data_IF_409930994530
#
_entry.id   IF_409930994530
#
_cell.length_a   1.000
_cell.length_b   1.000
_cell.length_c   1.000
_cell.angle_alpha   90.00
_cell.angle_beta   90.00
_cell.angle_gamma   90.00
#
_symmetry.space_group_name_H-M   'P 1'
#
loop_
_entity.id
_entity.type
_entity.pdbx_description
1 polymer ?
#
# COMPACT_ATOMS: atom_id res chain seq x y z
N UNK A 1 7.61 -1.84 -36.66
CA UNK A 1 6.89 -1.66 -35.47
C UNK A 1 5.74 -0.81 -35.93
N UNK A 2 4.29 -1.53 -36.33
CA UNK A 2 3.20 -0.77 -36.93
C UNK A 2 2.53 0.14 -35.80
N UNK A 3 1.93 1.01 -36.38
CA UNK A 3 0.88 1.91 -35.10
C UNK A 3 -0.50 1.14 -34.67
N UNK A 4 -0.96 1.59 -33.22
CA UNK A 4 -1.86 0.62 -32.96
C UNK A 4 -3.23 1.25 -33.43
N UNK A 5 -3.99 1.24 -34.72
CA UNK A 5 -5.24 1.74 -34.80
C UNK A 5 -6.50 1.65 -34.24
N UNK A 6 -7.09 3.25 -33.76
CA UNK A 6 -8.09 3.07 -33.17
C UNK A 6 -9.33 2.26 -33.15
N UNK A 7 -9.61 1.32 -34.04
CA UNK A 7 -10.55 0.15 -34.54
C UNK A 7 -10.26 -0.88 -33.92
N UNK A 8 -9.54 -1.14 -32.66
CA UNK A 8 -9.94 -2.77 -31.95
C UNK A 8 -10.33 -2.58 -30.61
N UNK A 9 -11.12 -1.38 -30.29
CA UNK A 9 -11.90 -0.88 -29.18
C UNK A 9 -13.43 -2.05 -29.30
N UNK A 10 -13.60 -3.07 -29.96
CA UNK A 10 -15.36 -3.39 -30.13
C UNK A 10 -14.97 -5.16 -29.50
N UNK A 11 -13.75 -5.71 -29.46
CA UNK A 11 -14.04 -7.25 -28.99
C UNK A 11 -13.51 -7.32 -27.41
N UNK A 12 -13.69 -6.26 -26.44
CA UNK A 12 -14.13 -6.83 -25.42
C UNK A 12 -15.65 -7.32 -24.73
N UNK A 13 -15.07 -8.55 -24.59
CA UNK A 13 -16.29 -10.10 -24.35
C UNK A 13 -16.82 -9.14 -23.37
N UNK A 14 -18.14 -8.95 -23.87
CA UNK A 14 -19.42 -8.42 -23.17
C UNK A 14 -20.03 -9.69 -22.05
N UNK A 15 -18.82 -10.00 -21.72
CA UNK A 15 -19.10 -11.34 -20.52
C UNK A 15 -20.32 -11.05 -19.63
N UNK A 16 -21.62 -11.67 -19.73
CA UNK A 16 -22.80 -10.77 -19.32
C UNK A 16 -22.48 -10.18 -17.54
N UNK A 17 -23.09 -9.01 -17.96
CA UNK A 17 -23.37 -8.23 -16.31
C UNK A 17 -23.66 -9.48 -15.15
N UNK A 18 -22.69 -9.59 -14.13
CA UNK A 18 -23.07 -10.78 -12.91
C UNK A 18 -24.65 -10.10 -12.75
N UNK A 19 -25.66 -11.00 -12.81
CA UNK A 19 -27.08 -10.58 -12.80
C UNK A 19 -26.94 -10.30 -11.43
N UNK A 20 -27.93 -8.74 -11.07
CA UNK A 20 -27.93 -8.87 -9.52
C UNK A 20 -27.78 -9.75 -8.50
N UNK A 21 -26.62 -9.83 -7.99
CA UNK A 21 -26.78 -10.73 -6.85
C UNK A 21 -28.13 -10.50 -6.11
N UNK A 22 -28.65 -11.36 -5.83
CA UNK A 22 -30.28 -11.50 -4.93
C UNK A 22 -30.12 -10.93 -3.46
N UNK A 23 -30.87 -9.98 -3.17
CA UNK A 23 -30.51 -9.42 -2.03
C UNK A 23 -31.08 -10.27 -0.55
N UNK A 24 -30.11 -10.32 -0.02
CA UNK A 24 -30.47 -11.81 0.87
C UNK A 24 -30.78 -10.94 2.03
N UNK A 25 -31.65 -10.73 2.33
CA UNK A 25 -32.06 -10.08 3.80
C UNK A 25 -31.86 -10.97 4.56
N UNK A 26 -31.07 -10.59 5.80
CA UNK A 26 -30.36 -11.45 6.83
C UNK A 26 -30.76 -10.46 7.74
N UNK A 27 -30.63 -11.13 9.06
CA UNK A 27 -31.07 -10.85 10.75
C UNK A 27 -29.44 -10.31 10.71
N UNK A 28 -28.57 -10.99 10.40
CA UNK A 28 -27.20 -10.83 10.90
C UNK A 28 -26.54 -9.86 10.23
N UNK A 29 -25.77 -9.08 11.07
CA UNK A 29 -24.41 -7.95 10.61
C UNK A 29 -23.56 -8.51 9.85
N UNK A 30 -23.61 -7.41 8.68
CA UNK A 30 -22.90 -7.65 7.80
C UNK A 30 -20.97 -8.34 7.62
N UNK A 31 -20.40 -8.60 8.86
CA UNK A 31 -19.14 -9.07 8.99
C UNK A 31 -19.46 -10.46 9.42
N UNK A 32 -20.64 -11.18 9.59
CA UNK A 32 -20.69 -12.50 10.04
C UNK A 32 -21.37 -13.34 8.48
N UNK A 33 -21.69 -12.17 7.99
CA UNK A 33 -22.48 -12.98 6.48
C UNK A 33 -21.09 -13.18 5.69
N UNK A 34 -20.30 -12.40 5.36
CA UNK A 34 -18.97 -12.44 4.62
C UNK A 34 -17.81 -13.74 5.46
N UNK A 35 -17.97 -13.67 6.72
CA UNK A 35 -17.13 -15.00 7.08
C UNK A 35 -17.56 -15.86 7.32
N UNK A 36 -18.94 -15.97 7.47
CA UNK A 36 -19.91 -17.74 7.05
C UNK A 36 -19.57 -17.86 5.63
N UNK A 37 -19.88 -16.99 4.56
CA UNK A 37 -19.67 -17.12 3.09
C UNK A 37 -18.26 -17.91 2.39
N UNK A 38 -16.95 -16.91 3.64
CA UNK A 38 -16.43 -16.91 2.91
C UNK A 38 -15.42 -18.45 3.40
N UNK A 39 -16.17 -18.64 5.31
CA UNK A 39 -15.65 -20.19 5.48
C UNK A 39 -16.39 -21.68 4.49
N UNK A 40 -17.90 -21.23 4.28
CA UNK A 40 -18.32 -22.04 3.14
C UNK A 40 -17.61 -22.24 1.96
N UNK A 41 -17.34 -21.06 1.46
CA UNK A 41 -16.59 -21.42 0.47
C UNK A 41 -15.49 -21.89 0.31
N UNK A 42 -14.50 -22.05 1.08
CA UNK A 42 -13.48 -22.84 1.70
C UNK A 42 -13.64 -24.53 1.84
N UNK A 43 -15.09 -24.63 2.66
CA UNK A 43 -15.30 -25.98 2.82
C UNK A 43 -15.75 -26.84 1.79
N UNK A 44 -16.35 -26.05 0.84
CA UNK A 44 -17.07 -26.38 -0.49
C UNK A 44 -16.08 -26.59 -1.29
N UNK A 45 -14.95 -25.70 -1.24
CA UNK A 45 -13.84 -25.87 -2.44
C UNK A 45 -12.92 -27.17 -2.43
N UNK A 46 -13.04 -28.06 -3.65
CA UNK A 46 -12.41 -29.42 -3.57
C UNK A 46 -10.95 -29.44 -3.16
N UNK A 47 -10.56 -30.23 -1.99
CA UNK A 47 -9.04 -30.20 -1.78
C UNK A 47 -7.91 -29.97 -2.59
N UNK A 48 -7.82 -30.54 -4.12
CA UNK A 48 -7.16 -29.92 -5.04
C UNK A 48 -7.10 -28.79 -5.76
N UNK A 49 -7.99 -28.29 -5.57
CA UNK A 49 -8.53 -26.99 -5.99
C UNK A 49 -7.93 -25.95 -5.80
N UNK A 50 -6.80 -24.86 -6.48
CA UNK A 50 -6.61 -23.76 -5.97
C UNK A 50 -7.96 -22.66 -5.39
N UNK A 51 -7.76 -21.93 -4.58
CA UNK A 51 -8.63 -20.57 -4.12
C UNK A 51 -8.28 -19.39 -4.05
N UNK A 52 -8.84 -18.35 -4.47
CA UNK A 52 -8.61 -16.99 -4.05
C UNK A 52 -10.06 -16.54 -3.36
N UNK A 53 -9.64 -15.93 -2.73
CA UNK A 53 -10.85 -15.13 -1.66
C UNK A 53 -10.35 -14.28 -1.19
N UNK A 54 -11.17 -12.63 -1.57
CA UNK A 54 -11.32 -11.59 -1.17
C UNK A 54 -11.99 -11.42 -0.75
N UNK A 55 -12.04 -11.12 1.14
CA UNK A 55 -13.26 -11.21 1.75
C UNK A 55 -13.24 -9.46 2.29
N UNK A 56 -14.32 -8.50 2.23
CA UNK A 56 -14.18 -7.20 2.33
C UNK A 56 -15.77 -7.18 2.69
N UNK A 57 -15.27 -6.56 3.66
CA UNK A 57 -16.23 -6.77 4.82
C UNK A 57 -16.65 -4.96 4.77
N UNK A 58 -17.74 -4.28 5.36
CA UNK A 58 -17.74 -2.97 5.52
C UNK A 58 -17.50 -2.27 6.83
N UNK A 59 -17.68 -3.06 8.00
CA UNK A 59 -17.16 -2.68 9.15
C UNK A 59 -15.90 -2.40 9.01
N UNK A 60 -14.75 -0.89 9.58
CA UNK A 60 -15.87 -0.28 10.49
C UNK A 60 -16.39 1.30 9.48
N UNK A 61 -16.30 0.84 8.95
CA UNK A 61 -17.23 2.08 8.00
C UNK A 61 -19.00 2.74 8.70
N UNK A 62 -18.96 3.82 8.85
CA UNK A 62 -19.90 4.14 8.68
C UNK A 62 -21.53 3.87 8.15
N UNK A 63 -22.39 3.70 8.44
CA UNK A 63 -22.59 4.05 10.01
C UNK A 63 -21.93 2.83 10.45
N UNK A 64 -21.00 3.24 11.86
CA UNK A 64 -21.03 1.97 12.74
C UNK A 64 -21.75 1.33 13.44
N UNK A 65 -22.89 0.62 13.16
CA UNK A 65 -23.77 -0.34 14.01
C UNK A 65 -23.31 -1.82 14.10
N UNK A 66 -22.93 -1.37 15.38
CA UNK A 66 -22.17 -2.65 15.63
C UNK A 66 -23.17 -4.03 16.22
N UNK A 67 -23.13 -5.35 16.23
CA UNK A 67 -24.01 -6.45 16.80
C UNK A 67 -24.43 -6.37 17.80
N UNK A 68 -25.79 -6.58 18.47
CA UNK A 68 -25.85 -6.09 19.79
C UNK A 68 -25.55 -6.89 20.77
N UNK A 69 -24.61 -7.85 20.81
CA UNK A 69 -23.45 -8.53 21.72
C UNK A 69 -22.10 -7.75 21.56
N UNK A 70 -22.36 -6.70 20.94
CA UNK A 70 -20.44 -6.65 20.72
C UNK A 70 -20.76 -4.47 21.16
N UNK A 71 -22.23 -4.13 21.83
CA UNK A 71 -22.40 -2.86 22.03
C UNK A 71 -21.63 -3.01 23.54
N UNK A 72 -20.78 -2.15 23.35
CA UNK A 72 -19.79 -1.82 25.18
C UNK A 72 -18.87 -2.38 25.25
N UNK A 73 -17.99 -2.85 23.94
CA UNK A 73 -17.29 -3.93 24.29
C UNK A 73 -16.18 -3.21 23.14
N UNK A 74 -15.22 -2.24 24.11
CA UNK A 74 -14.02 -1.99 23.51
C UNK A 74 -12.87 -1.85 24.55
N UNK A 75 -11.45 -2.01 23.29
CA UNK A 75 -10.40 -2.03 23.76
C UNK A 75 -10.20 -0.67 24.48
N UNK A 76 -8.95 -0.64 25.54
CA UNK A 76 -8.56 0.42 25.61
C UNK A 76 -7.79 1.31 24.46
N UNK A 77 -8.32 2.88 24.81
CA UNK A 77 -8.31 3.85 23.76
C UNK A 77 -7.73 4.98 24.01
N UNK A 78 -7.18 4.89 25.26
CA UNK A 78 -6.41 6.03 25.99
C UNK A 78 -5.00 6.50 24.91
N UNK A 79 -4.20 5.90 24.03
CA UNK A 79 -3.34 6.61 23.09
C UNK A 79 -4.16 7.06 22.09
N UNK A 80 -5.28 7.68 21.67
CA UNK A 80 -6.12 8.26 21.19
C UNK A 80 -6.29 9.76 21.74
N UNK A 81 -6.72 9.55 22.61
CA UNK A 81 -6.76 10.71 23.64
C UNK A 81 -5.32 11.67 24.17
N UNK A 82 -4.20 11.05 23.97
CA UNK A 82 -2.65 11.24 24.48
C UNK A 82 -2.29 11.66 23.03
N UNK A 83 -2.89 11.35 21.62
CA UNK A 83 -2.10 11.89 20.69
C UNK A 83 -2.79 13.53 20.26
N UNK A 84 -1.15 14.23 20.16
CA UNK A 84 -1.46 15.73 20.19
C UNK A 84 -1.52 16.28 18.91
N UNK A 85 -1.91 15.21 17.52
CA UNK A 85 -2.28 15.61 16.74
C UNK A 85 -4.07 15.83 16.65
N UNK A 86 -4.50 15.11 17.96
CA UNK A 86 -6.41 15.24 18.34
C UNK A 86 -7.00 16.33 18.38
N UNK A 87 -7.30 17.06 17.75
CA UNK A 87 -7.32 18.35 18.08
C UNK A 87 -6.35 19.67 18.63
N UNK A 88 -5.26 18.82 17.01
CA UNK A 88 -4.04 19.89 17.55
C UNK A 88 -3.99 21.59 17.42
N UNK A 89 -3.63 21.92 18.39
CA UNK A 89 -3.75 23.30 18.90
C UNK A 89 -2.90 24.54 17.74
N UNK A 90 -2.40 23.83 17.18
CA UNK A 90 -1.63 24.82 16.16
C UNK A 90 -1.62 23.82 15.44
N UNK A 91 -1.76 24.92 13.84
CA UNK A 91 -2.53 24.36 12.59
C UNK A 91 -1.80 25.30 11.79
N UNK A 92 -0.94 26.62 12.16
CA UNK A 92 -0.24 27.71 11.19
C UNK A 92 0.49 27.14 10.09
N UNK A 93 1.32 26.07 10.20
CA UNK A 93 2.10 25.33 9.52
C UNK A 93 1.46 24.71 8.45
N UNK A 94 0.52 24.08 8.75
CA UNK A 94 -0.13 23.27 7.75
C UNK A 94 -0.40 23.71 6.42
N UNK A 95 -1.13 23.35 5.32
CA UNK A 95 -1.37 23.73 4.30
C UNK A 95 -2.87 24.54 4.29
N UNK A 96 -3.10 25.81 3.66
CA UNK A 96 -4.14 26.46 3.72
C UNK A 96 -5.74 25.37 3.98
N UNK A 97 -6.10 24.47 3.32
CA UNK A 97 -6.79 23.95 3.24
C UNK A 97 -7.03 23.02 4.62
N UNK A 98 -6.17 22.56 5.36
CA UNK A 98 -6.21 21.82 6.73
C UNK A 98 -6.33 23.36 7.42
N UNK A 99 -5.71 24.23 7.26
CA UNK A 99 -5.92 25.59 8.34
C UNK A 99 -7.68 26.08 8.17
N UNK A 100 -7.99 25.65 7.28
CA UNK A 100 -9.22 26.23 6.85
C UNK A 100 -10.22 24.86 7.59
N UNK A 101 -9.82 24.13 7.95
CA UNK A 101 -10.78 23.09 8.64
C UNK A 101 -11.22 23.31 10.21
N UNK A 102 -12.65 23.03 10.33
CA UNK A 102 -12.82 23.23 11.84
C UNK A 102 -11.93 22.85 13.05
N UNK A 103 -11.54 24.08 13.62
CA UNK A 103 -10.94 23.60 14.86
C UNK A 103 -11.99 22.50 15.73
N UNK A 104 -11.43 21.31 16.45
CA UNK A 104 -12.13 20.47 17.21
C UNK A 104 -11.70 21.16 18.59
N UNK A 105 -12.81 21.57 18.86
CA UNK A 105 -13.11 21.90 20.46
C UNK A 105 -13.80 20.57 21.34
N UNK A 106 -13.88 21.25 22.67
CA UNK A 106 -13.78 19.51 24.06
C UNK A 106 -15.63 18.88 23.28
N UNK A 107 -16.19 19.42 22.80
CA UNK A 107 -17.87 19.09 22.25
C UNK A 107 -17.51 18.20 20.74
N UNK A 108 -16.87 18.69 19.86
CA UNK A 108 -16.01 18.03 19.13
C UNK A 108 -15.31 16.74 19.00
N UNK A 109 -14.61 16.75 19.98
CA UNK A 109 -13.68 15.51 20.76
C UNK A 109 -14.23 14.63 21.16
N UNK A 110 -15.47 15.08 22.43
CA UNK A 110 -16.34 14.20 22.54
C UNK A 110 -17.10 13.45 22.15
N UNK A 111 -17.59 14.03 20.86
CA UNK A 111 -18.26 13.34 19.65
C UNK A 111 -17.85 12.43 18.87
N UNK A 112 -16.49 12.42 18.42
CA UNK A 112 -15.41 11.71 18.00
C UNK A 112 -15.04 10.20 18.87
N UNK A 113 -14.89 10.71 19.95
CA UNK A 113 -14.68 9.58 20.86
C UNK A 113 -15.35 8.31 20.62
N UNK A 114 -17.05 8.93 20.46
CA UNK A 114 -18.07 8.22 21.00
C UNK A 114 -18.03 7.21 19.73
N UNK A 115 -17.99 8.05 18.33
CA UNK A 115 -17.98 7.48 16.94
C UNK A 115 -16.90 6.15 17.06
N UNK A 116 -15.53 7.12 17.26
CA UNK A 116 -14.52 5.77 17.70
C UNK A 116 -15.09 5.07 18.33
N UNK A 117 -15.58 4.70 19.30
CA UNK A 117 -15.81 3.74 20.38
C UNK A 117 -16.93 2.75 19.46
N UNK A 118 -18.25 3.68 18.47
CA UNK A 118 -18.75 2.58 17.80
C UNK A 118 -18.23 1.92 16.83
N UNK A 119 -17.20 2.88 15.86
CA UNK A 119 -16.32 1.60 15.34
C UNK A 119 -15.66 0.53 16.00
N UNK A 120 -14.97 0.65 16.98
CA UNK A 120 -14.18 -0.06 17.60
C UNK A 120 -15.40 -1.32 18.16
N UNK A 121 -16.51 -1.43 18.34
CA UNK A 121 -17.62 -2.10 19.01
C UNK A 121 -17.75 -3.32 17.85
N UNK A 122 -17.74 -2.79 16.43
CA UNK A 122 -18.02 -2.93 15.21
C UNK A 122 -16.76 -4.37 14.67
N UNK A 123 -15.56 -3.97 15.40
CA UNK A 123 -14.84 -4.68 15.02
C UNK A 123 -14.20 -6.02 15.82
N UNK A 124 -15.12 -6.31 16.47
CA UNK A 124 -15.38 -8.12 17.16
C UNK A 124 -16.05 -8.51 16.04
N UNK A 125 -16.87 -8.15 15.48
CA UNK A 125 -17.92 -8.86 13.74
C UNK A 125 -16.31 -8.95 13.73
N UNK A 126 -15.31 -8.50 12.84
CA UNK A 126 -14.20 -8.63 11.79
C UNK A 126 -13.41 -9.78 12.49
N UNK A 127 -13.42 -9.54 13.88
CA UNK A 127 -12.19 -10.64 14.19
C UNK A 127 -12.99 -12.13 14.17
N UNK A 128 -14.13 -12.27 14.66
CA UNK A 128 -15.15 -13.23 14.60
C UNK A 128 -14.97 -13.79 13.53
N UNK A 129 -15.45 -13.28 12.08
CA UNK A 129 -14.95 -13.64 11.10
C UNK A 129 -13.83 -13.56 10.35
N UNK A 130 -12.38 -13.21 10.70
CA UNK A 130 -11.04 -13.66 10.70
C UNK A 130 -10.99 -15.10 11.42
N UNK A 131 -11.58 -15.08 12.33
CA UNK A 131 -11.08 -16.57 12.85
C UNK A 131 -12.46 -17.16 12.25
N UNK A 132 -13.27 -17.94 11.86
CA UNK A 132 -14.15 -18.63 11.21
C UNK A 132 -13.27 -19.25 10.03
N UNK A 133 -12.96 -17.80 8.96
CA UNK A 133 -11.60 -18.16 7.75
C UNK A 133 -10.67 -19.13 8.10
N UNK A 134 -9.84 -19.05 9.16
CA UNK A 134 -8.95 -19.32 9.98
C UNK A 134 -9.19 -20.58 10.19
N UNK A 135 -10.43 -20.80 10.90
CA UNK A 135 -11.25 -22.43 11.18
C UNK A 135 -11.08 -23.11 10.09
N UNK A 136 -11.91 -22.52 8.99
CA UNK A 136 -12.13 -22.93 8.01
C UNK A 136 -10.93 -23.77 7.14
N UNK A 137 -9.74 -22.98 6.96
CA UNK A 137 -9.01 -23.35 6.53
C UNK A 137 -7.74 -24.28 6.92
N UNK A 138 -7.92 -24.41 8.90
CA UNK A 138 -7.44 -25.58 9.49
C UNK A 138 -7.89 -27.22 9.46
N UNK A 139 -9.58 -27.01 9.57
CA UNK A 139 -10.88 -27.96 9.45
C UNK A 139 -10.39 -28.35 8.00
N UNK A 140 -9.97 -27.78 7.05
CA UNK A 140 -10.04 -28.36 5.53
C UNK A 140 -8.09 -28.58 5.23
N UNK A 141 -7.31 -28.49 6.38
CA UNK A 141 -5.79 -28.64 6.00
C UNK A 141 -4.98 -27.88 4.84
N UNK A 142 -5.88 -26.72 5.16
CA UNK A 142 -5.27 -25.83 3.92
C UNK A 142 -4.42 -24.75 4.43
N UNK A 143 -4.88 -24.54 5.86
CA UNK A 143 -3.98 -23.26 6.57
C UNK A 143 -2.30 -23.42 6.24
N UNK A 144 -1.20 -23.92 6.17
CA UNK A 144 -0.25 -23.99 5.92
C UNK A 144 -0.10 -23.52 4.44
N UNK A 145 -1.02 -23.86 3.12
CA UNK A 145 -0.73 -23.70 2.06
C UNK A 145 -1.60 -22.34 1.27
N UNK A 146 -1.88 -22.25 2.58
CA UNK A 146 -2.19 -20.26 2.20
C UNK A 146 -1.65 -18.97 2.56
N UNK A 147 -1.30 -18.15 1.32
CA UNK A 147 -1.17 -17.49 1.72
C UNK A 147 -2.40 -16.39 2.11
N UNK A 148 -2.05 -15.78 3.72
CA UNK A 148 -2.90 -14.97 4.38
C UNK A 148 -3.04 -13.58 4.08
N UNK A 149 -3.41 -12.52 4.03
CA UNK A 149 -3.23 -11.28 3.84
C UNK A 149 -4.50 -10.65 4.76
N UNK A 150 -4.34 -10.14 5.57
CA UNK A 150 -5.34 -8.78 6.56
C UNK A 150 -4.71 -7.43 6.64
N UNK A 151 -5.62 -6.69 5.74
CA UNK A 151 -5.64 -5.41 5.59
C UNK A 151 -6.84 -4.44 5.59
N UNK A 152 -6.68 -2.71 5.53
CA UNK A 152 -7.51 -2.03 5.16
C UNK A 152 -7.35 -1.23 4.28
N UNK A 153 -8.97 -1.12 3.14
CA UNK A 153 -8.47 -0.01 2.18
C UNK A 153 -7.69 1.54 2.58
N UNK A 154 -7.97 1.42 3.30
CA UNK A 154 -7.10 3.13 4.11
C UNK A 154 -8.15 3.70 5.46
N UNK A 155 -7.05 4.11 6.42
CA UNK A 155 -7.39 4.70 7.45
C UNK A 155 -8.83 5.64 8.02
N UNK A 156 -8.55 6.11 9.00
CA UNK A 156 -9.53 7.12 9.31
C UNK A 156 -9.61 8.40 10.35
N UNK A 157 -9.31 9.23 10.41
CA UNK A 157 -8.83 10.81 10.95
C UNK A 157 -10.01 11.06 12.01
N UNK A 158 -10.04 10.43 12.92
CA UNK A 158 -11.00 11.19 14.39
C UNK A 158 -10.53 12.50 15.28
N UNK A 159 -9.91 13.20 14.47
CA UNK A 159 -9.45 14.11 14.74
C UNK A 159 -7.91 14.87 14.46
N UNK A 160 -7.22 13.91 14.18
CA UNK A 160 -5.95 14.14 14.00
C UNK A 160 -5.49 15.56 12.95
N UNK A 161 -4.80 16.31 13.10
CA UNK A 161 -5.12 17.80 12.08
C UNK A 161 -6.26 18.44 12.47
N UNK A 162 -7.28 18.18 13.28
CA UNK A 162 -8.74 18.74 13.20
C UNK A 162 -9.36 18.38 12.38
N UNK A 163 -9.06 16.83 11.41
CA UNK A 163 -9.84 16.56 10.64
C UNK A 163 -10.34 15.69 11.16
N UNK A 164 -11.87 15.19 10.18
CA UNK A 164 -12.43 13.82 10.34
C UNK A 164 -12.71 13.23 9.02
N UNK A 165 -12.56 11.56 9.24
CA UNK A 165 -12.59 10.60 8.12
C UNK A 165 -11.76 10.48 7.15
N UNK A 166 -11.24 10.63 5.65
CA UNK A 166 -10.54 10.33 4.81
C UNK A 166 -9.99 11.12 3.75
N UNK A 167 -9.05 10.76 2.83
CA UNK A 167 -8.81 11.90 2.04
C UNK A 167 -7.39 12.87 1.97
N UNK A 168 -6.98 12.88 3.39
CA UNK A 168 -5.62 13.24 3.60
C UNK A 168 -4.56 12.55 3.42
N UNK A 169 -3.25 13.09 3.29
CA UNK A 169 -1.91 12.30 3.65
C UNK A 169 -1.36 11.86 4.61
N UNK A 170 -1.79 12.33 5.76
CA UNK A 170 -1.15 12.06 7.05
C UNK A 170 -1.68 10.75 7.44
N UNK A 171 -0.86 10.19 8.36
CA UNK A 171 -0.50 8.79 8.81
C UNK A 171 -2.22 7.71 9.27
N UNK A 172 -2.88 9.15 10.11
CA UNK A 172 -4.32 8.35 10.59
C UNK A 172 -4.96 7.97 9.60
N UNK A 173 -4.84 8.83 8.42
CA UNK A 173 -5.39 8.02 7.14
C UNK A 173 -4.90 7.16 5.91
N UNK A 174 -3.69 6.85 6.10
CA UNK A 174 -2.76 6.40 4.90
C UNK A 174 -2.60 5.13 5.66
N UNK A 175 -2.07 5.08 7.09
CA UNK A 175 -1.25 4.10 7.16
C UNK A 175 -2.70 2.89 7.63
N UNK A 176 -2.76 1.62 7.66
CA UNK A 176 -3.12 0.85 8.03
C UNK A 176 -2.52 -0.71 8.22
N UNK A 177 -3.38 -1.51 9.05
CA UNK A 177 -2.72 -2.72 9.59
C UNK A 177 -2.46 -3.75 8.30
N UNK A 178 -1.49 -4.03 8.45
CA UNK A 178 -0.65 -5.27 7.49
C UNK A 178 -0.27 -6.53 8.17
N UNK A 179 -1.18 -7.80 7.97
CA UNK A 179 -0.54 -8.89 8.39
C UNK A 179 -0.73 -9.81 7.37
N UNK A 180 0.81 -10.32 7.04
CA UNK A 180 0.85 -11.46 5.90
C UNK A 180 1.11 -12.30 6.40
N UNK A 181 0.75 -13.63 6.43
CA UNK A 181 1.14 -15.06 6.52
C UNK A 181 1.35 -15.86 5.45
N UNK A 182 2.69 -16.18 5.49
CA UNK A 182 2.62 -17.40 4.50
C UNK A 182 3.76 -18.48 5.24
N UNK A 183 3.45 -19.59 5.68
CA UNK A 183 3.91 -20.42 6.52
C UNK A 183 5.99 -21.03 6.31
N UNK A 184 5.68 -20.82 4.92
CA UNK A 184 7.15 -21.88 4.45
C UNK A 184 7.23 -20.72 3.82
N UNK A 185 7.52 -19.20 3.46
CA UNK A 185 8.18 -18.52 2.86
C UNK A 185 8.57 -17.49 3.89
N UNK A 186 7.51 -17.34 5.34
CA UNK A 186 8.29 -16.49 5.91
C UNK A 186 8.47 -16.89 7.28
N UNK A 187 9.48 -17.47 8.22
CA UNK A 187 10.03 -17.97 9.44
C UNK A 187 9.78 -16.59 10.20
N UNK A 188 9.01 -17.24 11.58
CA UNK A 188 9.33 -16.95 12.66
C UNK A 188 7.55 -15.65 12.75
N UNK A 189 7.59 -14.61 14.00
CA UNK A 189 6.49 -13.81 14.08
C UNK A 189 7.73 -12.34 14.11
N UNK A 190 7.62 -11.65 12.86
CA UNK A 190 8.31 -10.39 12.87
C UNK A 190 7.27 -9.62 12.73
N UNK A 191 8.10 -8.25 13.20
CA UNK A 191 7.39 -6.78 13.17
C UNK A 191 8.11 -5.92 12.14
N UNK A 192 8.22 -5.71 11.32
CA UNK A 192 9.32 -5.05 10.22
C UNK A 192 8.40 -3.18 10.19
N UNK A 193 9.24 -2.62 10.77
CA UNK A 193 8.50 -1.74 11.01
C UNK A 193 10.01 -0.54 10.33
N UNK A 194 10.92 -1.50 9.63
CA UNK A 194 11.73 -0.19 8.63
C UNK A 194 11.18 0.11 7.09
N UNK A 195 10.44 -1.44 6.89
CA UNK A 195 9.99 -0.97 5.79
C UNK A 195 8.66 -0.67 5.51
N UNK A 196 8.22 -0.02 4.29
CA UNK A 196 6.60 0.05 3.69
C UNK A 196 6.06 -0.71 2.86
N UNK A 197 4.83 -0.69 2.38
CA UNK A 197 4.06 -1.73 1.36
C UNK A 197 2.70 -0.28 1.26
N UNK A 198 2.39 -0.94 -0.14
CA UNK A 198 1.18 -0.10 -0.12
C UNK A 198 0.17 -0.91 -0.87
N UNK A 199 -1.05 -0.72 -0.67
CA UNK A 199 -2.47 -1.70 -1.08
C UNK A 199 -1.82 -1.98 -2.70
N UNK A 200 -1.08 -1.79 -3.85
CA UNK A 200 -1.03 -2.20 -4.37
C UNK A 200 0.30 -3.02 -4.77
N UNK A 201 0.78 -3.49 -3.83
CA UNK A 201 1.77 -4.83 -3.08
C UNK A 201 1.32 -5.91 -3.20
N UNK A 202 -0.24 -5.63 -2.63
CA UNK A 202 -0.76 -7.35 -2.43
C UNK A 202 -1.15 -8.01 -3.47
N UNK A 203 -1.26 -7.35 -4.43
CA UNK A 203 -1.51 -7.94 -6.31
C UNK A 203 -0.22 -8.49 -6.37
N UNK A 204 1.03 -7.63 -5.97
CA UNK A 204 2.18 -8.64 -7.15
C UNK A 204 2.41 -9.44 -5.89
N UNK A 205 2.14 -9.52 -4.24
CA UNK A 205 2.94 -10.57 -3.71
C UNK A 205 1.96 -11.89 -4.10
N UNK A 206 0.51 -11.68 -4.01
CA UNK A 206 -0.41 -12.75 -4.35
C UNK A 206 -0.10 -13.60 -5.57
N UNK A 207 0.52 -12.56 -6.66
CA UNK A 207 0.69 -13.19 -8.02
C UNK A 207 1.97 -13.79 -7.69
N UNK A 208 3.16 -13.67 -6.99
CA UNK A 208 3.83 -14.01 -6.84
C UNK A 208 3.77 -15.66 -6.02
N UNK A 209 3.63 -15.62 -4.81
CA UNK A 209 3.39 -16.78 -3.95
C UNK A 209 2.16 -17.76 -5.09
N UNK A 210 1.64 -17.60 -6.22
CA UNK A 210 0.38 -18.13 -7.00
C UNK A 210 1.60 -18.38 -8.37
N UNK A 211 2.98 -18.05 -8.18
CA UNK A 211 3.95 -18.39 -9.62
C UNK A 211 3.46 -17.91 -10.63
N UNK A 212 2.97 -16.93 -10.90
CA UNK A 212 2.75 -15.64 -11.84
C UNK A 212 3.90 -14.60 -12.11
N UNK A 213 4.34 -14.55 -12.89
CA UNK A 213 5.43 -13.22 -12.48
C UNK A 213 5.60 -12.41 -13.95
N UNK A 214 4.54 -11.26 -13.57
CA UNK A 214 4.26 -10.49 -14.24
C UNK A 214 5.29 -8.79 -14.28
N UNK A 215 5.97 -8.08 -15.22
CA UNK A 215 6.24 -7.29 -14.47
C UNK A 215 5.46 -6.14 -14.78
N UNK A 216 4.64 -6.06 -15.66
CA UNK A 216 3.26 -5.28 -16.19
C UNK A 216 2.51 -4.30 -15.04
N UNK A 217 3.02 -3.92 -14.10
CA UNK A 217 1.95 -3.29 -12.63
C UNK A 217 3.33 -2.32 -11.70
N UNK A 218 2.24 -1.61 -10.98
CA UNK A 218 2.84 -0.70 -10.35
C UNK A 218 3.14 -0.97 -8.39
N UNK A 219 2.84 -2.20 -8.04
CA UNK A 219 2.93 -3.41 -7.75
C UNK A 219 4.22 -3.77 -7.06
N UNK A 220 4.73 -3.68 -5.95
CA UNK A 220 5.92 -4.43 -5.73
C UNK A 220 5.73 -5.61 -5.07
N UNK A 221 6.29 -7.42 -4.80
CA UNK A 221 5.77 -8.36 -4.42
C UNK A 221 6.12 -8.03 -2.95
N UNK A 222 5.84 -8.15 -1.74
CA UNK A 222 6.34 -8.26 -0.38
C UNK A 222 7.24 -9.67 0.02
N UNK A 223 7.22 -10.43 -1.24
CA UNK A 223 8.13 -11.77 -0.77
C UNK A 223 9.33 -11.64 -1.66
N UNK A 224 10.81 -10.81 -0.41
CA UNK A 224 11.63 -10.87 -0.62
C UNK A 224 12.23 -9.71 -0.38
N UNK A 225 12.83 -9.17 -0.96
CA UNK A 225 13.55 -7.37 -0.40
C UNK A 225 12.28 -6.72 -0.17
N UNK A 226 12.08 -5.97 0.51
CA UNK A 226 10.79 -4.95 0.91
C UNK A 226 11.40 -3.81 0.71
N UNK A 227 10.65 -2.71 0.30
CA UNK A 227 10.80 -1.34 0.39
C UNK A 227 10.98 -0.69 0.88
N UNK A 228 11.63 0.89 0.89
CA UNK A 228 11.93 1.74 1.97
C UNK A 228 11.13 2.67 1.05
N UNK A 229 10.36 2.71 0.26
CA UNK A 229 9.47 4.26 0.09
C UNK A 229 8.25 3.47 -0.97
N UNK A 230 6.87 4.45 -0.81
CA UNK A 230 5.66 4.20 -2.10
C UNK A 230 5.12 5.41 -2.15
N UNK A 231 5.03 5.74 -3.28
CA UNK A 231 4.18 7.16 -3.30
C UNK A 231 3.02 6.48 -2.83
N UNK A 232 2.41 8.55 -2.24
CA UNK A 232 1.19 8.64 -1.89
C UNK A 232 0.65 9.26 -3.06
N UNK A 233 -0.95 9.43 -3.14
CA UNK A 233 -1.37 10.29 -4.08
C UNK A 233 -2.79 10.50 -4.04
N UNK A 234 -3.68 11.49 -4.10
CA UNK A 234 -4.83 11.69 -3.63
C UNK A 234 -5.34 12.44 -5.22
N UNK A 235 -6.96 12.27 -5.09
CA UNK A 235 -7.91 12.78 -6.28
C UNK A 235 -8.81 14.37 -5.60
N UNK A 236 -8.45 15.49 -6.55
CA UNK A 236 -9.53 16.81 -5.96
C UNK A 236 -11.05 15.79 -5.03
N UNK A 237 -11.59 16.36 -3.99
CA UNK A 237 -12.17 16.23 -3.61
C UNK A 237 -12.98 17.41 -3.28
N UNK A 238 -14.28 17.62 -2.66
CA UNK A 238 -15.00 18.85 -2.14
C UNK A 238 -13.86 19.48 -0.93
N UNK A 239 -13.65 20.71 -1.34
CA UNK A 239 -12.56 21.23 -0.41
C UNK A 239 -11.16 20.76 0.04
N UNK A 240 -10.90 19.55 -0.65
CA UNK A 240 -9.62 19.40 -0.68
C UNK A 240 -8.99 18.92 -1.75
N UNK A 241 -7.55 19.47 -1.53
CA UNK A 241 -6.57 19.60 -3.18
C UNK A 241 -6.36 18.49 -3.72
N UNK A 242 -6.00 17.73 -4.68
CA UNK A 242 -5.54 16.82 -5.03
C UNK A 242 -3.93 16.43 -4.43
N UNK A 243 -3.44 15.71 -4.20
CA UNK A 243 -2.12 15.42 -3.82
C UNK A 243 -1.04 14.42 -4.39
N UNK A 244 0.30 15.20 -3.98
CA UNK A 244 1.22 13.48 -4.18
C UNK A 244 2.47 13.72 -3.26
N UNK A 245 2.75 12.55 -2.96
CA UNK A 245 3.57 12.76 -2.13
C UNK A 245 4.30 11.22 -2.21
N UNK A 246 5.80 11.37 -0.59
CA UNK A 246 7.00 10.17 -1.12
C UNK A 246 6.60 9.94 0.69
N UNK A 247 7.00 8.46 1.19
CA UNK A 247 6.65 7.93 2.36
C UNK A 247 7.52 7.04 2.52
N UNK A 248 8.38 6.87 3.28
CA UNK A 248 9.21 6.31 3.92
C UNK A 248 8.69 5.61 5.48
N UNK A 249 9.57 4.91 5.98
CA UNK A 249 9.46 4.50 7.75
C UNK A 249 9.99 6.13 7.76
N UNK A 250 10.63 6.46 7.77
CA UNK A 250 11.28 7.81 8.68
C UNK A 250 10.71 9.20 8.07
N UNK A 251 9.78 9.65 6.74
CA UNK A 251 9.39 10.30 6.45
C UNK A 251 8.44 10.14 5.76
N UNK A 252 7.49 11.60 5.56
CA UNK A 252 6.47 11.99 4.46
C UNK A 252 7.06 13.28 3.78
N UNK A 253 6.88 13.55 2.49
CA UNK A 253 6.61 14.24 1.89
C UNK A 253 5.48 14.49 0.93
N UNK A 254 4.76 15.79 0.97
CA UNK A 254 3.53 16.33 -0.28
C UNK A 254 3.78 17.30 -0.80
N UNK A 255 3.16 17.22 -1.96
CA UNK A 255 3.08 18.70 -2.40
C UNK A 255 1.86 18.19 -3.06
N UNK A 256 0.86 19.52 -2.79
CA UNK A 256 -0.95 19.25 -3.50
C UNK A 256 -1.11 20.21 -4.89
N UNK A 257 -1.98 20.15 -5.47
CA UNK A 257 -2.07 20.89 -6.31
C UNK A 257 -2.41 22.22 -6.04
N UNK A 258 -2.35 23.16 -5.43
CA UNK A 258 -2.28 24.27 -4.79
C UNK A 258 -0.67 24.62 -4.80
N UNK A 259 0.09 24.20 -5.03
CA UNK A 259 1.32 24.24 -5.28
C UNK A 259 1.85 24.19 -3.17
N UNK A 260 1.16 24.06 -2.78
CA UNK A 260 1.54 24.25 -1.18
C UNK A 260 2.24 22.45 -0.32
N UNK A 261 3.43 22.73 0.21
CA UNK A 261 4.17 21.53 0.53
C UNK A 261 4.64 21.19 1.93
N UNK A 262 4.39 19.97 1.88
CA UNK A 262 4.62 19.60 3.56
C UNK A 262 5.76 18.13 3.61
N UNK A 263 6.55 18.67 4.44
CA UNK A 263 7.32 17.70 4.80
C UNK A 263 7.47 17.53 6.71
N UNK A 264 7.44 15.76 6.82
CA UNK A 264 7.57 15.66 8.07
C UNK A 264 8.41 14.82 8.35
N UNK A 265 9.85 14.80 9.33
CA UNK A 265 10.35 13.91 9.99
C UNK A 265 10.08 12.55 11.32
N UNK A 266 9.73 11.80 10.61
CA UNK A 266 8.67 10.78 11.36
C UNK A 266 9.86 10.31 12.41
N UNK A 267 11.20 10.27 12.65
CA UNK A 267 11.86 9.71 13.79
C UNK A 267 11.53 10.61 15.01
N UNK A 268 11.64 11.53 14.82
CA UNK A 268 11.30 12.62 15.66
C UNK A 268 10.13 13.32 15.88
N UNK A 269 8.88 13.44 15.10
CA UNK A 269 7.77 13.62 14.74
C UNK A 269 6.55 12.49 14.29
N UNK A 270 6.59 11.48 14.67
CA UNK A 270 5.76 10.08 14.94
C UNK A 270 4.43 10.81 14.35
N UNK A 271 4.07 12.31 14.41
CA UNK A 271 2.40 12.76 14.68
C UNK A 271 2.12 13.36 13.90
N UNK A 272 3.18 14.06 13.08
CA UNK A 272 2.99 14.92 12.37
C UNK A 272 2.59 16.58 12.61
N UNK A 273 2.98 16.65 13.57
CA UNK A 273 2.70 17.99 14.01
C UNK A 273 3.68 19.45 13.82
N UNK A 274 5.02 19.28 13.06
CA UNK A 274 5.55 20.13 12.71
C UNK A 274 6.22 20.03 10.99
N UNK A 275 5.86 20.88 10.22
CA UNK A 275 6.07 20.52 8.95
C UNK A 275 7.28 21.99 8.16
N UNK A 276 8.25 20.75 8.16
CA UNK A 276 9.79 21.54 8.21
C UNK A 276 10.13 21.48 6.29
N UNK A 277 8.89 21.53 6.22
CA UNK A 277 9.21 21.87 4.36
C UNK A 277 10.19 23.46 4.47
N UNK A 278 10.63 24.20 5.36
CA UNK A 278 11.04 25.54 5.26
C UNK A 278 12.64 24.86 5.95
N UNK A 279 12.74 24.23 6.69
CA UNK A 279 14.39 23.82 7.53
C UNK A 279 15.05 24.00 6.25
N UNK A 280 16.02 24.90 6.42
CA UNK A 280 17.15 24.42 5.31
C UNK A 280 18.18 23.54 5.48
N UNK A 281 18.18 23.38 6.93
CA UNK A 281 19.01 22.11 6.96
C UNK A 281 18.72 20.51 6.55
N UNK A 282 18.01 20.42 6.38
CA UNK A 282 16.98 19.32 5.46
C UNK A 282 16.65 19.64 4.00
N UNK A 283 17.32 20.73 3.59
CA UNK A 283 17.08 21.09 2.20
C UNK A 283 17.68 19.32 1.09
N UNK A 284 18.92 19.08 1.18
CA UNK A 284 19.35 17.60 1.03
C UNK A 284 18.38 16.79 0.39
N UNK A 285 17.82 16.32 1.83
CA UNK A 285 16.41 15.43 2.44
C UNK A 285 15.68 15.66 1.66
N UNK A 286 14.93 16.67 1.94
CA UNK A 286 13.98 17.57 1.01
C UNK A 286 13.67 17.25 -0.53
N UNK A 287 15.20 17.70 -0.93
CA UNK A 287 14.88 17.02 -2.44
C UNK A 287 14.60 15.56 -3.36
N UNK A 288 15.62 14.64 -1.97
CA UNK A 288 15.68 13.60 -2.40
C UNK A 288 13.43 12.52 -2.41
N UNK A 289 13.22 13.28 -1.50
CA UNK A 289 11.73 13.47 -1.69
C UNK A 289 11.08 13.88 -2.45
N UNK A 290 10.75 14.99 -2.66
CA UNK A 290 10.63 15.53 -3.99
C UNK A 290 10.43 15.17 -5.46
N UNK A 291 12.05 14.48 -5.30
CA UNK A 291 12.47 13.66 -6.30
C UNK A 291 11.78 12.16 -7.05
N UNK A 292 11.97 11.69 -5.27
CA UNK A 292 10.97 10.53 -5.35
C UNK A 292 9.73 10.34 -5.58
N UNK A 293 9.23 11.25 -5.32
CA UNK A 293 7.65 11.65 -5.37
C UNK A 293 7.61 12.09 -6.54
N UNK A 294 8.00 12.87 -7.63
CA UNK A 294 8.47 13.21 -8.90
C UNK A 294 8.71 11.81 -9.54
N UNK A 295 9.15 10.91 -9.45
CA UNK A 295 9.19 9.73 -9.95
C UNK A 295 8.15 8.42 -9.94
N UNK A 296 7.42 8.39 -8.47
CA UNK A 296 6.45 7.45 -7.91
C UNK A 296 4.95 8.41 -8.31
N UNK A 297 4.89 9.64 -8.77
CA UNK A 297 3.41 9.94 -9.18
C UNK A 297 3.27 9.94 -10.78
N UNK A 298 4.43 9.71 -11.44
CA UNK A 298 4.28 9.49 -13.12
C UNK A 298 3.23 8.97 -14.03
N UNK A 299 2.38 9.18 -14.26
CA UNK A 299 1.45 10.45 -14.64
C UNK A 299 1.07 11.19 -13.39
N UNK A 300 0.92 12.25 -13.47
CA UNK A 300 0.49 13.17 -12.54
C UNK A 300 -0.77 12.63 -12.37
N UNK A 301 -1.79 12.65 -10.54
CA UNK A 301 -3.03 12.57 -9.88
C UNK A 301 -3.70 13.40 -10.66
N UNK A 302 -5.21 12.88 -11.22
CA UNK A 302 -6.12 13.75 -11.58
C UNK A 302 -6.64 14.58 -10.76
N UNK A 303 -6.18 16.45 -11.50
CA UNK A 303 -6.25 17.48 -10.70
C UNK A 303 -5.38 18.97 -10.58
N UNK A 304 -4.09 18.03 -10.97
CA UNK A 304 -2.48 18.50 -10.92
C UNK A 304 -2.71 19.03 -12.73
N UNK A 305 -2.18 20.72 -12.05
CA UNK A 305 -2.37 21.38 -13.79
C UNK A 305 -0.79 20.67 -14.85
N UNK A 306 -0.65 21.20 -16.03
CA UNK A 306 0.31 20.55 -16.80
C UNK A 306 1.93 21.18 -16.74
N UNK A 307 1.61 22.19 -15.06
CA UNK A 307 3.27 22.53 -14.62
C UNK A 307 3.21 21.51 -13.18
N UNK A 308 2.95 20.41 -12.49
CA UNK A 308 2.94 19.93 -11.90
C UNK A 308 4.46 19.63 -11.04
N UNK A 309 5.82 19.20 -11.80
CA UNK A 309 6.99 19.04 -11.72
C UNK A 309 8.00 20.26 -12.01
N UNK A 310 7.32 21.31 -12.17
CA UNK A 310 7.76 22.80 -12.61
C UNK A 310 8.45 22.99 -10.83
N UNK A 311 9.38 22.87 -10.17
CA UNK A 311 9.97 23.48 -8.86
C UNK A 311 9.15 24.80 -8.70
N UNK A 312 8.75 24.93 -7.33
CA UNK A 312 8.50 26.22 -6.69
C UNK A 312 10.06 27.02 -6.32
N UNK A 313 10.96 26.17 -6.23
CA UNK A 313 12.07 26.88 -6.22
C UNK A 313 13.10 26.94 -7.15
N UNK A 314 13.54 28.36 -7.47
CA UNK A 314 14.91 28.53 -8.70
C UNK A 314 16.27 27.78 -8.12
N UNK A 315 16.59 27.14 -8.58
CA UNK A 315 18.28 27.09 -8.41
C UNK A 315 18.62 28.39 -8.34
N UNK A 316 19.99 28.28 -7.07
CA UNK A 316 20.70 29.60 -7.49
C UNK A 316 21.80 29.64 -8.79
N UNK A 317 21.43 30.92 -9.89
CA UNK A 317 21.95 30.48 -11.03
C UNK A 317 20.76 30.15 -11.87
N UNK A 318 19.41 30.01 -11.81
CA UNK A 318 17.87 29.90 -12.95
C UNK A 318 17.69 31.57 -13.34
N UNK A 319 18.49 32.94 -12.78
CA UNK A 319 17.79 34.00 -12.68
C UNK A 319 19.17 34.65 -13.84
N UNK A 320 19.80 33.57 -14.56
CA UNK A 320 21.11 34.33 -15.43
C UNK A 320 20.56 34.23 -16.92
N UNK A 321 19.93 35.37 -17.36
CA UNK A 321 19.57 35.38 -18.62
C UNK A 321 20.04 34.58 -19.40
N UNK A 322 19.06 33.48 -20.45
CA UNK A 322 19.37 32.59 -21.52
C UNK A 322 20.26 33.42 -22.47
N UNK A 323 21.35 32.80 -22.48
CA UNK A 323 22.82 33.30 -23.60
C UNK A 323 21.85 33.32 -24.82
N UNK A 324 22.02 34.53 -25.28
CA UNK A 324 21.26 35.09 -26.52
C UNK A 324 21.66 34.27 -27.89
N UNK A 325 21.21 33.62 -28.49
CA UNK A 325 21.42 32.23 -29.30
C UNK A 325 22.39 33.29 -30.26
N UNK A 326 23.34 33.00 -30.53
CA UNK A 326 24.19 33.76 -31.55
C UNK A 326 23.84 33.24 -33.07
N UNK A 327 23.98 34.48 -33.98
CA UNK A 327 23.21 33.78 -35.21
C UNK A 327 24.28 32.57 -35.64
N UNK A 328 23.55 32.03 -35.90
CA UNK A 328 24.20 31.15 -36.86
C UNK A 328 24.48 31.40 -38.63
N UNK A 329 26.04 30.87 -38.85
CA UNK A 329 25.99 31.22 -40.20
C UNK A 329 25.00 31.07 -41.20
N UNK A 330 24.99 31.90 -42.46
CA UNK A 330 23.98 32.02 -43.65
C UNK A 330 24.61 31.45 -44.24
N UNK A 331 22.91 30.66 -44.62
CA UNK A 331 23.13 29.38 -45.94
C UNK A 331 23.73 29.76 -47.05
N UNK A 332 24.71 28.62 -47.91
CA UNK A 332 25.30 28.35 -49.33
C UNK A 332 24.55 28.18 -50.28
N UNK A 333 24.20 28.17 -51.26
CA UNK A 333 22.62 28.15 -52.14
C UNK A 333 23.47 26.59 -52.97
N UNK A 334 22.55 25.87 -53.31
CA UNK A 334 22.96 24.29 -53.35
C UNK A 334 22.68 24.28 -54.84
N UNK A 335 23.54 23.42 -55.78
CA UNK A 335 23.31 23.04 -56.89
C UNK A 335 22.66 21.49 -56.91
N UNK A 336 21.51 21.45 -57.74
CA UNK A 336 20.44 20.57 -58.66
C UNK A 336 21.80 19.12 -58.84
N UNK A 337 21.16 18.28 -58.64
CA UNK A 337 21.30 17.15 -59.20
C UNK A 337 20.78 15.98 -59.96
N UNK A 338 20.67 15.59 -61.24
CA UNK A 338 19.67 14.75 -62.26
C UNK A 338 18.91 13.02 -61.56
N UNK A 339 17.96 13.21 -62.60
CA UNK A 339 16.86 11.96 -61.96
C UNK A 339 17.89 10.85 -63.18
N UNK A 340 16.46 10.03 -62.69
CA UNK A 340 16.33 8.36 -63.27
C UNK A 340 16.78 7.47 -62.09
N UNK A 341 16.01 6.60 -62.27
CA UNK A 341 15.24 6.10 -62.74
C UNK A 341 15.04 3.71 -62.54
N UNK A 342 13.94 3.72 -62.27
CA UNK A 342 13.06 2.24 -62.38
C UNK A 342 13.78 1.29 -61.00
N UNK A 343 12.52 0.32 -60.55
CA UNK A 343 12.69 -0.94 -59.70
C UNK A 343 13.23 -1.79 -60.30
N UNK A 344 13.66 -3.03 -59.28
CA UNK A 344 12.73 -4.12 -58.97
C UNK A 344 12.45 -4.86 -57.69
N UNK A 345 11.51 -5.76 -57.48
CA UNK A 345 11.12 -6.45 -56.93
C UNK A 345 12.01 -7.41 -56.73
N UNK A 346 11.82 -7.94 -55.20
CA UNK A 346 11.86 -9.16 -54.60
C UNK A 346 11.11 -10.16 -53.49
N UNK A 347 10.51 -10.97 -53.19
CA UNK A 347 9.96 -12.12 -52.45
C UNK A 347 10.51 -13.01 -51.69
N UNK A 348 9.76 -13.03 -50.56
CA UNK A 348 9.99 -14.56 -49.81
C UNK A 348 10.70 -15.61 -49.81
N UNK A 349 11.57 -16.24 -49.07
CA UNK A 349 10.32 -17.40 -48.96
C UNK A 349 10.89 -18.21 -47.30
N UNK A 350 9.96 -19.22 -47.46
CA UNK A 350 9.74 -19.63 -45.84
C UNK A 350 10.18 -21.50 -45.84
N UNK A 351 9.96 -21.97 -44.57
CA UNK A 351 10.87 -22.05 -42.97
C UNK A 351 11.97 -23.91 -43.89
N UNK A 352 13.23 -23.86 -42.93
CA UNK A 352 13.02 -25.34 -42.65
C UNK A 352 14.63 -25.72 -41.62
N UNK A 353 14.18 -26.53 -40.56
CA UNK A 353 15.73 -27.31 -40.18
C UNK A 353 16.33 -27.28 -39.09
N UNK A 354 15.89 -27.97 -37.94
CA UNK A 354 16.67 -28.54 -36.90
C UNK A 354 18.32 -28.62 -36.97
N UNK A 355 19.19 -28.72 -36.35
CA UNK A 355 19.71 -30.19 -35.59
C UNK A 355 19.84 -30.17 -34.24
N UNK A 356 20.22 -31.09 -33.19
CA UNK A 356 20.03 -31.84 -31.72
C UNK A 356 21.71 -31.86 -31.35
N UNK A 357 21.55 -31.82 -30.03
CA UNK A 357 22.95 -31.21 -29.54
C UNK A 357 24.04 -32.19 -29.01
N UNK A 358 24.28 -30.97 -28.79
CA UNK A 358 26.61 -31.83 -28.05
C UNK A 358 26.89 -30.89 -27.27
N UNK A 359 27.31 -31.33 -26.25
CA UNK A 359 28.55 -31.09 -24.79
C UNK A 359 28.25 -31.22 -23.35
N UNK A 360 29.13 -31.82 -23.28
CA UNK A 360 29.28 -32.98 -22.23
C UNK A 360 30.51 -32.16 -21.26
N UNK A 361 29.71 -31.81 -19.70
CA UNK A 361 30.73 -31.23 -18.70
C UNK A 361 30.24 -31.89 -17.57
N UNK A 362 30.86 -32.61 -16.94
CA UNK A 362 30.95 -32.98 -15.30
C UNK A 362 31.91 -32.44 -14.64
N UNK A 363 32.53 -31.95 -13.79
CA UNK A 363 32.12 -32.18 -12.10
C UNK A 363 32.47 -31.00 -11.70
N UNK A 364 32.32 -31.14 -10.35
CA UNK A 364 32.34 -31.66 -9.23
C UNK A 364 31.24 -31.08 -7.41
N UNK A 365 30.80 -31.17 -7.26
CA UNK A 365 30.35 -30.97 -5.72
C UNK A 365 31.40 -31.13 -4.75
N UNK A 366 31.23 -30.50 -3.67
CA UNK A 366 32.09 -31.19 -2.52
C UNK A 366 30.63 -31.28 -1.55
N UNK A 367 30.87 -32.60 -1.11
CA UNK A 367 30.01 -33.14 0.10
C UNK A 367 31.24 -32.80 1.41
N UNK A 368 30.50 -32.76 2.20
CA UNK A 368 31.11 -32.59 3.73
C UNK A 368 31.62 -33.54 4.55
N UNK A 369 32.63 -33.46 5.33
CA UNK A 369 33.17 -34.47 6.25
C UNK A 369 33.17 -33.77 7.57
N UNK A 370 32.07 -34.11 8.82
CA UNK A 370 32.65 -35.21 9.43
C UNK A 370 33.08 -33.89 10.79
N UNK A 371 33.30 -33.88 12.10
CA UNK A 371 32.51 -35.09 12.87
C UNK A 371 32.28 -34.70 13.97
N UNK A 372 31.37 -35.22 15.20
CA UNK A 372 31.11 -34.98 16.42
C UNK A 372 32.55 -35.32 17.18
N UNK A 373 32.30 -35.16 19.02
CA UNK A 373 32.28 -35.85 19.65
C UNK A 373 30.86 -35.39 21.13
N UNK A 374 30.55 -36.19 21.16
CA UNK A 374 29.91 -36.24 22.78
C UNK A 374 30.44 -35.24 23.77
N UNK A 375 29.07 -34.68 24.42
CA UNK A 375 29.10 -35.04 25.94
C UNK A 375 28.03 -34.74 26.50
N UNK A 376 27.66 -35.79 27.42
CA UNK A 376 26.57 -36.02 28.46
C UNK A 376 26.35 -35.64 29.71
N UNK A 377 25.30 -34.92 30.27
CA UNK A 377 25.11 -34.94 31.89
C UNK A 377 24.04 -34.19 31.49
N UNK A 378 22.53 -34.92 32.17
CA UNK A 378 21.77 -35.02 33.35
C UNK A 378 21.41 -34.01 33.85
N UNK A 379 20.47 -33.58 34.62
CA UNK A 379 19.99 -32.59 35.58
C UNK A 379 18.38 -32.07 34.93
N UNK A 380 17.38 -32.97 34.96
CA UNK A 380 16.24 -32.60 35.32
C UNK A 380 16.05 -31.76 36.82
N UNK A 381 15.40 -30.14 37.12
CA UNK A 381 14.54 -29.89 37.93
C UNK A 381 13.59 -29.05 37.33
N UNK A 382 12.45 -29.80 38.41
CA UNK A 382 10.97 -28.86 38.66
C UNK A 382 11.27 -27.86 39.34
N UNK A 383 10.11 -26.98 39.27
CA UNK A 383 9.83 -26.09 40.20
C UNK A 383 8.50 -26.08 40.84
N UNK A 384 8.88 -27.11 42.13
CA UNK A 384 7.67 -27.49 42.88
C UNK A 384 6.42 -25.63 43.19
N UNK A 385 5.23 -26.31 43.06
CA UNK A 385 3.97 -25.21 43.38
C UNK A 385 4.19 -25.03 45.17
N UNK A 386 4.09 -24.20 45.22
CA UNK A 386 4.09 -23.29 46.70
C UNK A 386 2.23 -22.59 46.95
N UNK A 387 1.72 -23.31 48.24
CA UNK A 387 0.65 -22.66 48.05
C UNK A 387 0.50 -21.10 48.91
N UNK A 388 -0.64 -20.41 48.81
CA UNK A 388 -1.57 -19.30 50.04
C UNK A 388 -1.08 -19.39 51.31
N UNK A 389 -1.22 -18.30 51.54
CA UNK A 389 -1.92 -18.61 52.71
C UNK A 389 -3.03 -17.30 52.51
N UNK A 390 -4.26 -18.58 53.23
CA UNK A 390 -5.59 -17.24 54.16
C UNK A 390 -5.12 -16.75 55.51
N UNK A 391 -5.44 -15.55 55.70
CA UNK A 391 -6.28 -15.23 56.77
C UNK A 391 -6.06 -13.46 56.87
N UNK A 392 -7.24 -13.43 57.02
CA UNK A 392 -7.94 -12.27 57.74
C UNK A 392 -7.67 -11.67 58.33
N UNK A 393 -8.10 -10.20 58.01
CA UNK A 393 -8.13 -8.92 58.86
C UNK A 393 -8.54 -7.60 57.95
#
# INVERSE_FOLDING_TARGET
>A
TRPYSSQDRSRIDRGRRPKRAATVRTSRHDTEEHGRAAAEFIRKTKRKQPLLAMVSVKAPHLPATAAARDLGQTADDSAWWDNPAVGESDISDKPRWVQEATYMGPSHKKNQARVRRQMMETLHGVDRSVGRIIGALKKTKRWNRTLFMFTSDNGWASGEHNLVGKYAPYRAQTDVPLIVRYGNLVRGRNTDQRSVAANVDLTATAMQAGGVFDTNRDGVSMVGAPRTGVPLTGTKRSGRPPYCGWRTSEGLFVRYGSGEEEFYDLRIDPQELENRIEDSSLTGVITGYRLAASRGCSPPPPGFGPSFWRPSWRYPGDDEPEPQPHPGPSPTPTMPLPSIGASPTFSEPTPSATPTPSGTTQTPTPSPSGSSPSASATGTVEPTRSEEPTATG
#
